data_IF_272657095972
#
_entry.id   IF_272657095972
#
_cell.length_a   1.000
_cell.length_b   1.000
_cell.length_c   1.000
_cell.angle_alpha   90.00
_cell.angle_beta   90.00
_cell.angle_gamma   90.00
#
_symmetry.space_group_name_H-M   'P 1'
#
loop_
_entity.id
_entity.type
_entity.pdbx_description
1 polymer ?
#
# COMPACT_ATOMS: atom_id res chain seq x y z
N UNK A 1 5.94 -29.50 -8.76
CA UNK A 1 5.37 -28.07 -9.15
C UNK A 1 5.07 -28.70 -11.04
N UNK A 2 6.00 -29.55 -11.50
CA UNK A 2 5.69 -29.73 -12.94
C UNK A 2 4.77 -30.30 -13.05
N UNK A 3 4.41 -31.67 -12.18
CA UNK A 3 3.14 -32.59 -12.31
C UNK A 3 1.72 -31.71 -12.57
N UNK A 4 1.91 -30.58 -11.42
CA UNK A 4 0.94 -29.55 -11.77
C UNK A 4 0.67 -28.91 -12.87
N UNK A 5 1.87 -28.34 -13.16
CA UNK A 5 1.40 -27.81 -14.96
C UNK A 5 1.42 -28.67 -15.78
N UNK A 6 1.35 -29.87 -15.57
CA UNK A 6 1.47 -30.67 -17.18
C UNK A 6 -0.70 -31.41 -16.75
N UNK A 7 -1.11 -31.11 -15.71
CA UNK A 7 -2.09 -32.11 -15.54
C UNK A 7 -3.40 -31.10 -15.20
N UNK A 8 -2.60 -29.61 -15.15
CA UNK A 8 -3.49 -28.14 -14.99
C UNK A 8 -4.85 -28.31 -16.36
N UNK A 9 -6.07 -28.10 -15.82
CA UNK A 9 -7.02 -28.03 -17.25
C UNK A 9 -7.77 -26.27 -16.40
N UNK A 10 -7.06 -25.34 -17.44
CA UNK A 10 -7.63 -24.19 -17.04
C UNK A 10 -9.17 -24.24 -17.19
N UNK A 11 -9.23 -23.20 -16.24
CA UNK A 11 -11.10 -22.76 -15.83
C UNK A 11 -11.34 -21.57 -16.53
N UNK A 12 -10.34 -20.31 -15.82
CA UNK A 12 -10.67 -19.07 -16.20
C UNK A 12 -9.33 -18.36 -15.35
N UNK A 13 -9.28 -17.10 -15.75
CA UNK A 13 -8.58 -16.01 -15.79
C UNK A 13 -9.19 -15.50 -14.32
N UNK A 14 -7.64 -15.11 -12.96
CA UNK A 14 -8.26 -14.65 -12.24
C UNK A 14 -7.90 -13.55 -12.61
N UNK A 15 -6.62 -12.62 -12.24
CA UNK A 15 -5.94 -11.35 -12.67
C UNK A 15 -5.26 -11.19 -13.51
N UNK A 16 -5.23 -10.17 -14.08
CA UNK A 16 -4.10 -9.94 -15.20
C UNK A 16 -3.58 -8.42 -15.14
N UNK A 17 -2.24 -8.45 -14.59
CA UNK A 17 -1.85 -7.01 -14.48
C UNK A 17 -0.67 -6.86 -15.80
N UNK A 18 -1.15 -5.77 -16.57
CA UNK A 18 -0.29 -5.72 -18.25
C UNK A 18 0.80 -4.95 -17.45
N UNK A 19 1.10 -3.96 -16.40
CA UNK A 19 2.23 -3.33 -15.54
C UNK A 19 3.11 -4.14 -15.65
N UNK A 20 3.16 -4.91 -14.66
CA UNK A 20 3.49 -6.14 -13.56
C UNK A 20 4.30 -7.70 -14.51
N UNK A 21 3.14 -7.68 -15.82
CA UNK A 21 3.33 -8.30 -16.65
C UNK A 21 3.21 -9.74 -16.07
N UNK A 22 2.08 -9.76 -15.12
CA UNK A 22 2.13 -10.75 -13.92
C UNK A 22 0.28 -11.15 -14.35
N UNK A 23 -0.19 -12.78 -14.41
CA UNK A 23 -1.15 -13.34 -14.85
C UNK A 23 -1.55 -14.44 -13.43
N UNK A 24 -2.73 -14.60 -13.09
CA UNK A 24 -3.21 -15.79 -12.18
C UNK A 24 -4.06 -16.27 -12.91
N UNK A 25 -4.02 -17.72 -12.92
CA UNK A 25 -5.10 -18.19 -13.45
C UNK A 25 -5.67 -20.03 -12.75
N UNK A 26 -6.80 -19.86 -12.72
CA UNK A 26 -7.47 -20.53 -11.88
C UNK A 26 -7.66 -22.26 -12.72
N UNK A 27 -7.25 -23.28 -12.29
CA UNK A 27 -8.00 -24.55 -13.04
C UNK A 27 -8.01 -25.59 -12.15
N UNK A 28 -8.00 -26.73 -12.77
CA UNK A 28 -8.46 -28.10 -11.94
C UNK A 28 -7.13 -29.06 -12.31
N UNK A 29 -7.39 -29.69 -11.21
CA UNK A 29 -6.14 -30.90 -11.37
C UNK A 29 -6.99 -32.00 -10.94
N UNK A 30 -7.26 -33.17 -11.07
CA UNK A 30 -8.07 -34.13 -10.28
C UNK A 30 -9.25 -33.99 -9.18
N UNK A 31 -10.02 -33.27 -9.51
CA UNK A 31 -11.09 -32.48 -9.21
C UNK A 31 -11.02 -31.44 -8.44
N UNK A 32 -9.82 -31.29 -7.93
CA UNK A 32 -9.42 -29.89 -6.80
C UNK A 32 -8.96 -28.65 -7.63
N UNK A 33 -9.19 -27.21 -6.93
CA UNK A 33 -8.77 -26.26 -7.23
C UNK A 33 -7.35 -26.04 -7.40
N UNK A 34 -6.60 -25.79 -8.36
CA UNK A 34 -5.48 -25.38 -8.98
C UNK A 34 -5.44 -23.46 -8.99
N UNK A 35 -4.46 -22.63 -8.90
CA UNK A 35 -4.12 -22.12 -9.47
C UNK A 35 -2.41 -21.40 -9.90
N UNK A 36 -2.14 -20.84 -10.93
CA UNK A 36 -1.35 -20.80 -11.53
C UNK A 36 -0.81 -19.75 -11.75
N UNK A 37 0.60 -18.91 -11.46
CA UNK A 37 0.99 -17.14 -12.13
C UNK A 37 2.06 -17.41 -12.91
N UNK A 38 1.60 -16.88 -14.02
CA UNK A 38 2.79 -16.30 -14.48
C UNK A 38 3.27 -15.09 -14.81
N UNK A 39 4.64 -14.50 -14.06
CA UNK A 39 5.32 -13.12 -14.43
C UNK A 39 6.58 -13.48 -14.94
N UNK A 40 5.98 -12.16 -16.25
CA UNK A 40 7.82 -12.23 -16.93
C UNK A 40 8.85 -11.28 -15.99
N UNK A 41 9.87 -12.18 -16.03
CA UNK A 41 10.96 -11.97 -15.38
C UNK A 41 11.81 -10.91 -15.99
N UNK A 42 12.76 -9.99 -15.14
CA UNK A 42 13.32 -8.68 -15.47
C UNK A 42 14.09 -9.22 -16.59
N UNK A 43 15.09 -8.57 -17.59
CA UNK A 43 16.17 -8.85 -18.52
C UNK A 43 17.38 -8.92 -17.19
N UNK A 44 18.19 -10.26 -17.55
CA UNK A 44 19.43 -10.10 -17.02
C UNK A 44 20.70 -9.46 -17.86
N UNK A 45 21.56 -8.64 -16.54
CA UNK A 45 22.46 -7.79 -16.98
C UNK A 45 23.37 -8.23 -18.37
N UNK A 46 23.69 -9.60 -17.76
CA UNK A 46 24.56 -10.03 -19.07
C UNK A 46 23.89 -10.37 -20.39
N UNK A 47 22.60 -9.71 -20.90
CA UNK A 47 21.98 -10.08 -21.16
C UNK A 47 21.79 -8.68 -22.45
N UNK A 48 21.50 -7.84 -21.71
CA UNK A 48 21.23 -6.73 -22.24
C UNK A 48 22.02 -6.59 -23.83
N UNK A 49 23.65 -6.27 -23.79
CA UNK A 49 24.11 -6.14 -24.74
C UNK A 49 24.02 -7.37 -26.16
N UNK A 50 23.28 -8.23 -25.92
CA UNK A 50 22.81 -8.66 -27.04
C UNK A 50 20.83 -8.68 -27.22
N UNK A 51 20.38 -7.85 -27.01
CA UNK A 51 18.67 -7.70 -27.26
C UNK A 51 18.88 -7.75 -28.57
N UNK A 52 19.67 -6.63 -29.38
CA UNK A 52 19.00 -6.41 -30.50
C UNK A 52 19.42 -7.43 -32.01
N UNK A 53 20.74 -8.15 -31.26
CA UNK A 53 20.97 -9.44 -32.25
C UNK A 53 20.14 -10.45 -32.54
N UNK A 54 19.68 -11.15 -31.13
CA UNK A 54 18.48 -12.11 -30.52
C UNK A 54 17.16 -11.17 -30.95
N UNK A 55 16.74 -9.70 -31.28
CA UNK A 55 15.45 -9.83 -31.56
C UNK A 55 14.92 -10.49 -32.74
N UNK A 56 13.82 -11.23 -33.12
CA UNK A 56 13.48 -11.98 -34.05
C UNK A 56 12.77 -10.78 -34.98
N UNK A 57 13.17 -10.85 -36.89
CA UNK A 57 13.21 -9.98 -37.48
C UNK A 57 11.71 -10.69 -38.87
N UNK A 58 11.49 -10.38 -39.38
CA UNK A 58 10.84 -8.59 -38.92
C UNK A 58 9.93 -8.39 -38.01
N UNK A 59 9.96 -6.48 -37.32
CA UNK A 59 9.08 -6.92 -36.20
C UNK A 59 7.53 -6.71 -36.55
N UNK A 60 6.68 -7.04 -35.48
CA UNK A 60 5.08 -7.05 -35.70
C UNK A 60 4.82 -5.68 -35.53
N UNK A 61 3.84 -5.14 -36.19
CA UNK A 61 3.16 -3.56 -36.29
C UNK A 61 4.53 -2.50 -36.28
N UNK A 62 5.37 -2.63 -36.88
CA UNK A 62 6.27 -2.11 -36.44
C UNK A 62 6.22 -0.46 -37.48
N UNK A 63 6.00 0.68 -36.40
CA UNK A 63 5.47 1.98 -37.01
C UNK A 63 7.29 2.57 -36.96
N UNK A 64 7.51 3.85 -37.06
CA UNK A 64 8.46 4.81 -37.91
C UNK A 64 7.32 6.45 -37.70
N UNK A 65 8.33 7.11 -36.88
CA UNK A 65 8.26 8.95 -36.83
C UNK A 65 9.45 9.39 -36.62
N UNK A 66 9.95 10.03 -37.46
CA UNK A 66 11.02 10.78 -37.49
C UNK A 66 12.25 9.89 -36.92
N UNK A 67 12.95 10.17 -36.17
CA UNK A 67 13.68 9.29 -34.71
C UNK A 67 13.40 7.93 -34.36
N UNK A 68 11.85 8.42 -34.20
CA UNK A 68 11.30 7.20 -32.90
C UNK A 68 10.60 6.42 -34.21
N UNK A 69 10.94 4.92 -33.79
CA UNK A 69 10.38 3.74 -33.87
C UNK A 69 9.86 2.83 -32.97
N UNK A 70 8.69 1.95 -33.36
CA UNK A 70 8.25 0.98 -32.15
C UNK A 70 7.51 -0.27 -32.91
N UNK A 71 7.64 -1.47 -32.10
CA UNK A 71 6.84 -2.48 -32.94
C UNK A 71 7.06 -3.72 -31.43
N UNK A 72 6.76 -4.66 -31.81
CA UNK A 72 6.70 -6.11 -31.05
C UNK A 72 7.28 -7.16 -31.81
N UNK A 73 7.96 -7.96 -30.88
CA UNK A 73 9.15 -8.55 -31.39
C UNK A 73 9.25 -9.90 -30.60
N UNK A 74 9.98 -11.05 -30.92
CA UNK A 74 10.20 -11.78 -30.06
C UNK A 74 11.55 -11.86 -29.98
N UNK A 75 12.24 -12.16 -28.63
CA UNK A 75 13.84 -11.82 -28.43
C UNK A 75 13.98 -12.87 -27.30
N UNK A 76 15.00 -13.89 -28.28
CA UNK A 76 15.40 -15.31 -28.01
C UNK A 76 16.50 -14.64 -26.67
N UNK A 77 16.22 -15.75 -25.61
CA UNK A 77 16.78 -15.46 -24.17
C UNK A 77 17.64 -16.84 -23.54
N UNK A 78 18.12 -16.82 -23.21
CA UNK A 78 19.45 -18.01 -23.12
C UNK A 78 18.67 -18.35 -22.03
N UNK A 79 18.20 -17.44 -20.76
CA UNK A 79 17.72 -17.86 -19.46
C UNK A 79 16.42 -17.84 -19.81
N UNK A 80 15.67 -18.58 -18.42
CA UNK A 80 13.92 -18.75 -18.00
C UNK A 80 13.70 -17.35 -17.85
N UNK A 81 12.49 -16.99 -18.48
CA UNK A 81 11.96 -15.31 -18.57
C UNK A 81 10.97 -15.26 -17.82
N UNK A 82 10.48 -16.41 -17.32
CA UNK A 82 9.07 -16.50 -16.69
C UNK A 82 8.92 -16.96 -15.25
N UNK A 83 8.51 -16.33 -14.21
CA UNK A 83 8.83 -17.08 -12.97
C UNK A 83 6.83 -17.55 -12.81
N UNK A 84 7.37 -18.78 -12.27
CA UNK A 84 5.39 -19.54 -12.06
C UNK A 84 5.64 -19.77 -10.74
N UNK A 85 4.34 -19.64 -10.42
CA UNK A 85 3.95 -19.91 -9.05
C UNK A 85 2.45 -20.91 -9.22
N UNK A 86 2.69 -22.07 -8.22
CA UNK A 86 1.66 -22.77 -8.10
C UNK A 86 0.99 -23.33 -6.99
N UNK A 87 -0.41 -23.38 -6.53
CA UNK A 87 -1.37 -22.82 -5.35
C UNK A 87 -2.23 -24.27 -5.56
N UNK A 88 -2.00 -25.21 -5.21
CA UNK A 88 -2.54 -26.95 -5.15
C UNK A 88 -2.69 -27.69 -4.08
N UNK A 89 -3.76 -27.98 -3.44
CA UNK A 89 -5.18 -27.79 -3.57
C UNK A 89 -5.43 -26.19 -3.41
N UNK A 90 -6.45 -25.33 -4.21
CA UNK A 90 -5.99 -23.85 -3.72
C UNK A 90 -8.10 -24.27 -3.12
N UNK A 91 -7.97 -23.15 -2.02
CA UNK A 91 -9.25 -23.12 -1.25
C UNK A 91 -10.00 -21.78 -1.91
N UNK A 92 -11.28 -21.87 -1.93
CA UNK A 92 -12.02 -20.37 -2.02
C UNK A 92 -11.56 -19.21 -1.58
N UNK A 93 -10.59 -19.41 -0.45
CA UNK A 93 -10.17 -17.89 0.30
C UNK A 93 -8.77 -17.60 -0.91
N UNK A 94 -7.80 -18.72 -1.33
CA UNK A 94 -6.92 -18.60 -2.16
C UNK A 94 -7.28 -17.87 -3.84
N UNK A 95 -8.84 -18.63 -3.74
CA UNK A 95 -9.15 -17.71 -5.44
C UNK A 95 -9.71 -16.37 -5.58
N UNK A 96 -10.20 -16.48 -4.28
CA UNK A 96 -10.90 -14.84 -3.75
C UNK A 96 -9.45 -13.67 -3.72
N UNK A 97 -8.58 -14.38 -3.31
CA UNK A 97 -7.54 -13.75 -2.94
C UNK A 97 -6.43 -12.86 -4.06
N UNK A 98 -6.56 -14.13 -5.25
CA UNK A 98 -5.97 -13.61 -6.69
C UNK A 98 -6.94 -13.30 -7.53
N UNK A 99 -8.37 -13.75 -7.28
CA UNK A 99 -9.14 -12.80 -8.21
C UNK A 99 -9.24 -11.33 -8.15
N UNK A 100 -9.08 -10.78 -9.72
CA UNK A 100 -8.81 -9.40 -9.98
C UNK A 100 -10.55 -8.78 -9.44
N UNK A 101 -10.91 -8.07 -8.87
CA UNK A 101 -12.16 -6.90 -8.37
C UNK A 101 -11.79 -5.58 -8.59
N UNK A 102 -13.20 -4.81 -9.85
CA UNK A 102 -12.48 -3.68 -10.39
C UNK A 102 -12.73 -3.09 -9.33
N UNK A 103 -11.68 -1.85 -9.14
CA UNK A 103 -11.78 -0.88 -8.97
C UNK A 103 -12.50 0.39 -8.92
N UNK A 104 -13.43 1.03 -7.99
CA UNK A 104 -13.82 1.92 -8.30
C UNK A 104 -13.87 3.37 -7.04
N UNK A 105 -14.11 4.21 -8.17
CA UNK A 105 -13.30 6.10 -6.88
C UNK A 105 -14.75 6.13 -6.37
N UNK A 106 -14.67 6.35 -5.03
CA UNK A 106 -15.57 7.17 -4.39
C UNK A 106 -15.15 8.31 -3.93
N UNK A 107 -15.71 9.63 -4.08
CA UNK A 107 -15.59 10.48 -3.75
C UNK A 107 -16.27 11.08 -2.22
N UNK A 108 -15.46 11.10 -1.16
CA UNK A 108 -16.71 10.89 -0.15
C UNK A 108 -16.51 12.75 0.12
N UNK A 109 -17.57 12.74 0.76
CA UNK A 109 -17.86 14.40 1.01
C UNK A 109 -17.58 13.92 2.79
N UNK A 110 -17.79 15.40 3.46
CA UNK A 110 -17.72 15.07 4.94
C UNK A 110 -19.08 14.34 5.33
N UNK A 111 -19.90 14.76 4.93
CA UNK A 111 -21.99 13.99 4.98
C UNK A 111 -21.48 12.29 5.05
N UNK A 112 -21.05 12.39 3.56
CA UNK A 112 -20.63 10.84 3.10
C UNK A 112 -20.12 9.83 4.66
N UNK A 113 -18.77 10.58 5.05
CA UNK A 113 -17.90 10.26 5.99
C UNK A 113 -18.64 9.81 7.41
N UNK A 114 -19.69 10.81 7.59
CA UNK A 114 -20.40 10.58 9.24
C UNK A 114 -21.27 9.34 9.13
N UNK A 115 -22.05 9.33 7.72
CA UNK A 115 -23.02 8.41 7.26
C UNK A 115 -22.46 7.18 7.18
N UNK A 116 -21.46 6.85 6.25
CA UNK A 116 -21.50 5.69 5.70
C UNK A 116 -19.91 5.29 6.19
N UNK A 117 -18.61 5.94 6.03
CA UNK A 117 -17.77 5.32 6.87
C UNK A 117 -17.47 5.14 7.57
N UNK A 118 -17.66 6.34 8.62
CA UNK A 118 -17.06 6.32 10.09
C UNK A 118 -18.02 5.04 10.77
N UNK A 119 -19.52 4.67 10.37
CA UNK A 119 -19.88 3.91 11.24
C UNK A 119 -19.02 2.42 10.75
N UNK A 120 -18.96 2.68 9.40
CA UNK A 120 -18.21 1.27 8.85
C UNK A 120 -16.68 0.69 9.62
N UNK A 121 -15.98 2.27 10.06
CA UNK A 121 -14.71 2.36 11.11
C UNK A 121 -14.98 1.81 12.31
N UNK A 122 -16.30 2.21 13.18
CA UNK A 122 -16.62 1.79 13.91
C UNK A 122 -17.05 0.09 13.96
N UNK A 123 -17.62 -0.34 12.80
CA UNK A 123 -17.62 -1.85 12.50
C UNK A 123 -16.95 -3.15 13.14
N UNK A 124 -15.42 -2.51 12.50
CA UNK A 124 -14.29 -3.03 11.78
C UNK A 124 -14.15 -3.81 13.64
N UNK A 125 -14.04 -4.97 14.03
CA UNK A 125 -13.22 -5.62 14.85
C UNK A 125 -12.07 -5.26 15.63
N UNK A 126 -11.69 -4.92 16.58
CA UNK A 126 -10.76 -4.12 17.06
C UNK A 126 -9.30 -5.66 16.97
N UNK A 127 -9.48 -6.74 17.13
CA UNK A 127 -8.81 -7.53 16.43
C UNK A 127 -8.05 -7.38 15.32
N UNK A 128 -8.45 -7.20 14.48
CA UNK A 128 -7.85 -6.19 13.02
C UNK A 128 -6.70 -5.53 13.40
N UNK A 129 -6.39 -4.54 14.63
CA UNK A 129 -5.41 -3.90 14.77
C UNK A 129 -4.57 -4.61 16.07
N UNK A 130 -4.53 -5.40 16.19
CA UNK A 130 -3.91 -6.28 17.57
C UNK A 130 -2.80 -6.67 17.36
N UNK A 131 -2.28 -6.55 16.19
CA UNK A 131 -0.61 -6.64 15.53
C UNK A 131 -0.39 -5.09 15.53
N UNK A 132 -1.06 -4.64 15.39
CA UNK A 132 -0.39 -2.89 15.55
C UNK A 132 -0.33 -2.93 17.20
N UNK A 133 -1.53 -3.45 18.07
CA UNK A 133 -1.24 -2.81 19.75
C UNK A 133 0.21 -3.95 20.21
N UNK A 134 0.52 -4.69 19.52
CA UNK A 134 1.71 -5.94 20.11
C UNK A 134 2.74 -5.24 19.72
N UNK A 135 3.07 -4.92 18.63
CA UNK A 135 4.94 -3.63 18.26
C UNK A 135 4.33 -2.65 19.14
N UNK A 136 3.40 -1.99 19.56
CA UNK A 136 3.16 -0.75 20.30
C UNK A 136 3.73 -0.98 21.60
N UNK A 137 2.97 -2.51 22.11
CA UNK A 137 3.43 -2.63 23.66
C UNK A 137 5.08 -3.47 23.84
N UNK A 138 5.73 -3.60 22.57
CA UNK A 138 6.60 -4.08 23.06
C UNK A 138 6.38 -5.98 22.55
N UNK A 139 5.71 -6.52 22.38
CA UNK A 139 5.23 -7.91 22.82
C UNK A 139 5.26 -8.55 21.11
N UNK A 140 5.87 -7.93 20.40
CA UNK A 140 6.12 -8.33 18.82
C UNK A 140 7.16 -7.34 17.90
N UNK A 141 7.80 -8.15 17.24
CA UNK A 141 8.46 -6.88 16.52
C UNK A 141 9.48 -6.39 17.14
N UNK A 142 9.58 -6.29 18.54
CA UNK A 142 10.50 -5.52 19.15
C UNK A 142 12.04 -5.26 18.93
N UNK A 143 12.67 -6.42 18.32
CA UNK A 143 13.75 -6.57 17.75
C UNK A 143 14.09 -5.96 16.43
N UNK A 144 12.99 -5.45 15.49
CA UNK A 144 12.74 -5.01 14.11
C UNK A 144 12.81 -3.92 14.12
N UNK A 145 12.32 -2.95 15.61
CA UNK A 145 12.14 -1.81 15.71
C UNK A 145 12.83 -0.90 15.58
N UNK A 146 13.48 -0.02 14.74
CA UNK A 146 14.83 1.00 14.59
C UNK A 146 14.58 2.09 15.31
N UNK A 147 13.45 2.62 15.78
CA UNK A 147 13.28 3.48 16.82
C UNK A 147 11.98 3.85 17.21
N UNK A 148 11.83 4.19 18.47
CA UNK A 148 10.86 4.35 19.71
C UNK A 148 10.73 5.93 19.93
N UNK A 149 10.41 6.76 20.00
CA UNK A 149 9.77 7.95 20.74
C UNK A 149 9.82 7.47 22.15
N UNK A 150 10.67 8.46 23.13
CA UNK A 150 9.79 8.31 24.38
C UNK A 150 10.74 7.01 25.28
N UNK A 151 12.13 7.13 24.73
CA UNK A 151 13.06 6.56 25.21
C UNK A 151 14.35 7.91 26.01
N UNK A 152 13.74 8.71 26.31
CA UNK A 152 14.56 9.86 26.58
C UNK A 152 14.04 10.11 28.41
N UNK A 153 14.39 9.24 29.15
CA UNK A 153 14.21 8.93 30.56
C UNK A 153 15.27 10.07 31.58
N UNK A 154 15.74 11.01 31.07
CA UNK A 154 16.93 12.38 30.93
C UNK A 154 15.78 13.73 31.61
N UNK A 155 14.99 13.91 31.83
CA UNK A 155 14.54 15.24 32.50
C UNK A 155 14.36 14.63 33.71
N UNK A 156 14.29 15.08 35.46
CA UNK A 156 14.00 15.16 36.29
C UNK A 156 14.09 16.85 36.55
N UNK A 157 12.79 17.45 36.52
CA UNK A 157 12.04 18.75 36.98
C UNK A 157 10.75 17.93 37.54
N UNK A 158 10.34 18.80 37.99
CA UNK A 158 8.68 18.65 38.82
C UNK A 158 7.65 19.47 38.23
N UNK A 159 7.64 20.18 37.33
CA UNK A 159 7.06 20.67 36.63
C UNK A 159 6.14 20.10 35.16
N UNK A 160 6.36 18.72 35.31
CA UNK A 160 6.33 17.74 34.22
C UNK A 160 5.34 17.09 33.67
N UNK A 161 4.09 17.12 34.81
CA UNK A 161 2.70 16.75 34.21
C UNK A 161 1.87 16.98 32.74
N UNK A 162 1.62 18.05 32.61
CA UNK A 162 0.87 18.92 31.05
C UNK A 162 1.82 18.50 30.16
N UNK A 163 3.60 18.65 30.21
CA UNK A 163 4.19 18.62 29.06
C UNK A 163 4.18 17.29 28.86
N UNK A 164 4.16 16.15 29.92
CA UNK A 164 4.77 15.07 29.67
C UNK A 164 3.26 14.41 29.05
N UNK A 165 2.05 14.55 29.19
CA UNK A 165 0.75 14.57 28.46
C UNK A 165 1.28 14.28 26.87
N UNK A 166 1.51 15.83 26.80
CA UNK A 166 1.70 16.89 25.18
C UNK A 166 2.76 15.52 25.05
N UNK A 167 3.90 15.10 25.56
CA UNK A 167 5.16 14.66 25.05
C UNK A 167 4.48 12.99 24.75
N UNK A 168 3.68 12.15 25.59
CA UNK A 168 3.03 11.29 25.70
C UNK A 168 2.10 10.69 24.49
N UNK A 169 1.41 11.38 23.70
CA UNK A 169 0.55 11.86 22.79
C UNK A 169 1.43 12.37 21.55
N UNK A 170 2.34 12.34 21.10
CA UNK A 170 3.38 12.76 20.19
C UNK A 170 4.39 11.59 20.03
N UNK A 171 4.01 10.08 20.47
CA UNK A 171 4.64 9.18 20.39
C UNK A 171 4.76 8.39 19.45
N UNK A 172 6.11 7.81 18.81
CA UNK A 172 5.78 6.64 17.87
C UNK A 172 6.48 5.66 17.71
N UNK A 173 6.99 4.47 16.77
CA UNK A 173 7.32 3.91 16.39
C UNK A 173 8.07 3.81 15.20
N UNK A 174 9.19 3.59 14.48
CA UNK A 174 9.16 3.43 13.39
C UNK A 174 9.81 1.68 13.14
N UNK A 175 9.67 1.08 12.09
CA UNK A 175 9.65 -0.34 11.43
C UNK A 175 10.12 -0.74 10.39
N UNK A 176 10.50 -1.73 10.13
CA UNK A 176 11.24 -2.75 8.62
C UNK A 176 9.34 -2.67 8.46
N UNK A 177 8.63 -2.14 7.01
CA UNK A 177 7.39 -2.87 6.65
C UNK A 177 7.83 -4.60 5.80
N UNK A 178 6.62 -5.18 6.35
CA UNK A 178 6.84 -6.79 6.14
C UNK A 178 7.00 -6.79 4.47
N UNK A 179 7.18 -6.07 3.77
CA UNK A 179 7.33 -6.04 2.27
C UNK A 179 8.63 -5.39 1.92
N UNK A 180 9.07 -5.40 2.67
CA UNK A 180 10.71 -4.59 2.22
C UNK A 180 11.43 -6.03 2.71
N UNK A 181 13.02 -5.87 1.26
CA UNK A 181 13.44 -6.85 0.70
C UNK A 181 14.92 -6.88 1.46
N UNK A 182 15.07 -5.42 2.54
CA UNK A 182 16.05 -4.88 3.21
C UNK A 182 17.23 -4.09 2.27
N UNK A 183 17.55 -3.80 1.33
CA UNK A 183 17.45 -2.95 0.40
C UNK A 183 17.57 -1.97 0.14
N UNK A 184 18.50 -0.74 -0.19
CA UNK A 184 18.55 0.68 -0.53
C UNK A 184 17.58 1.23 -0.96
N UNK A 185 17.31 0.41 -2.41
CA UNK A 185 16.93 0.56 -3.23
C UNK A 185 15.41 0.41 -3.68
N UNK A 186 14.63 -0.21 -2.59
CA UNK A 186 13.59 -0.75 -1.94
C UNK A 186 13.43 -0.42 -0.65
N UNK A 187 14.00 0.36 0.00
CA UNK A 187 13.29 0.88 1.55
C UNK A 187 11.84 1.06 1.62
N UNK A 188 11.26 0.65 2.46
CA UNK A 188 9.71 0.73 3.04
C UNK A 188 9.90 0.51 4.19
N UNK A 189 9.74 1.27 4.88
CA UNK A 189 9.32 1.48 6.75
C UNK A 189 8.11 2.29 7.00
N UNK A 190 7.39 1.78 8.09
CA UNK A 190 6.29 1.89 8.68
C UNK A 190 6.40 2.96 9.81
N UNK A 191 5.70 4.30 9.89
CA UNK A 191 5.95 4.84 11.27
C UNK A 191 4.13 4.70 11.76
N UNK A 192 5.01 4.19 13.31
CA UNK A 192 3.03 3.97 13.87
C UNK A 192 2.70 5.08 14.59
N UNK A 193 1.71 5.47 15.40
CA UNK A 193 1.74 6.16 16.54
C UNK A 193 1.34 5.34 17.42
N UNK A 194 1.54 6.05 18.52
CA UNK A 194 0.98 5.49 20.06
C UNK A 194 0.14 5.79 20.41
N UNK A 195 -0.67 7.04 19.91
CA UNK A 195 -2.10 7.54 20.25
C UNK A 195 -3.33 6.51 19.18
N UNK A 196 -4.31 6.11 20.11
CA UNK A 196 -5.05 5.51 19.38
C UNK A 196 -6.84 6.65 18.63
N UNK A 197 -7.03 7.40 19.25
CA UNK A 197 -7.88 8.32 18.62
C UNK A 197 -7.39 9.03 16.88
N UNK A 198 -6.57 8.82 16.61
CA UNK A 198 -6.44 8.87 15.01
C UNK A 198 -6.74 7.39 14.44
N UNK A 199 -7.39 7.27 13.66
CA UNK A 199 -8.34 6.10 12.86
C UNK A 199 -8.01 6.32 11.60
N UNK A 200 -7.96 7.79 11.26
CA UNK A 200 -7.39 7.73 9.45
C UNK A 200 -7.12 8.93 9.50
N UNK A 201 -6.96 8.97 8.21
CA UNK A 201 -6.50 10.85 7.57
C UNK A 201 -7.56 11.83 7.76
N UNK A 202 -8.65 11.53 7.88
CA UNK A 202 -10.44 12.33 8.84
C UNK A 202 -9.92 12.57 10.28
N UNK A 203 -8.97 12.03 11.16
CA UNK A 203 -9.12 12.37 12.57
C UNK A 203 -8.26 13.57 12.71
N UNK A 204 -6.80 13.71 11.20
CA UNK A 204 -5.69 14.61 11.68
C UNK A 204 -6.70 16.00 11.34
N UNK A 205 -5.95 16.73 12.58
CA UNK A 205 -6.06 18.74 12.93
C UNK A 205 -5.16 18.89 13.43
N UNK A 206 -5.35 20.17 13.69
CA UNK A 206 -4.08 20.79 14.46
C UNK A 206 -3.20 20.23 15.57
N UNK A 207 -4.22 19.81 16.23
CA UNK A 207 -2.87 19.44 17.67
C UNK A 207 -2.14 17.94 17.25
N UNK A 208 -2.06 17.40 15.81
CA UNK A 208 -1.75 16.20 15.18
C UNK A 208 -0.06 16.63 14.47
N UNK A 209 -0.02 18.16 14.72
CA UNK A 209 1.00 18.71 13.90
C UNK A 209 2.18 18.18 14.21
N UNK A 210 2.35 18.14 15.70
CA UNK A 210 4.06 17.53 16.03
C UNK A 210 4.17 16.51 15.74
N UNK A 211 3.48 15.65 16.14
CA UNK A 211 3.17 14.08 15.82
C UNK A 211 3.71 14.32 14.18
N UNK A 212 3.03 14.57 13.75
CA UNK A 212 3.44 14.48 11.91
C UNK A 212 4.53 15.29 11.21
N UNK A 213 5.30 16.43 12.35
CA UNK A 213 6.87 16.98 11.85
C UNK A 213 7.77 16.36 12.22
N UNK A 214 7.48 15.29 13.97
CA UNK A 214 8.49 14.35 14.46
C UNK A 214 8.51 12.90 13.67
N UNK A 215 7.49 13.10 13.39
CA UNK A 215 7.47 11.53 11.91
C UNK A 215 8.46 11.52 11.36
N UNK A 216 8.36 12.78 9.91
CA UNK A 216 8.91 13.15 9.11
C UNK A 216 10.68 13.65 9.30
N UNK A 217 10.58 14.17 10.48
CA UNK A 217 11.69 15.20 10.30
C UNK A 217 12.93 13.73 11.49
N UNK A 218 12.25 13.00 11.85
CA UNK A 218 13.41 11.32 12.57
C UNK A 218 13.43 10.57 11.03
N UNK A 219 12.43 9.97 10.27
CA UNK A 219 12.29 9.72 9.37
C UNK A 219 13.42 9.77 8.33
N UNK A 220 13.43 10.96 7.84
CA UNK A 220 14.60 11.66 7.21
C UNK A 220 16.22 11.83 7.80
N UNK A 221 16.12 11.65 9.41
CA UNK A 221 17.27 11.67 9.85
C UNK A 221 17.72 10.06 10.52
N UNK A 222 16.92 8.89 10.77
CA UNK A 222 17.04 8.04 10.52
C UNK A 222 17.62 6.58 9.22
N UNK A 223 17.35 7.56 7.88
CA UNK A 223 17.63 7.53 6.60
C UNK A 223 19.03 7.72 6.26
N UNK A 224 19.22 8.71 6.41
CA UNK A 224 20.75 9.45 6.77
C UNK A 224 21.62 8.75 7.22
N UNK A 225 21.48 8.18 8.59
CA UNK A 225 21.97 7.86 9.46
C UNK A 225 22.41 6.47 9.00
N UNK A 226 21.29 5.89 8.93
CA UNK A 226 21.84 4.40 8.08
C UNK A 226 21.82 3.72 6.95
N UNK A 227 21.11 4.89 6.00
CA UNK A 227 21.49 4.34 4.36
C UNK A 227 22.45 5.57 3.36
N UNK A 228 22.64 6.56 4.58
CA UNK A 228 23.20 7.96 3.73
C UNK A 228 21.96 8.52 2.78
N UNK A 229 20.73 8.57 3.08
CA UNK A 229 19.31 8.65 1.82
C UNK A 229 19.70 10.19 2.39
N UNK A 230 19.91 11.23 1.31
CA UNK A 230 19.02 12.40 1.87
C UNK A 230 17.57 12.82 1.43
N UNK A 231 17.19 13.55 1.98
CA UNK A 231 15.47 13.63 2.53
C UNK A 231 14.59 13.41 0.91
N UNK A 232 15.27 13.39 0.08
CA UNK A 232 14.78 14.35 -1.56
C UNK A 232 14.76 12.89 -2.25
N UNK A 233 15.46 11.84 -1.71
CA UNK A 233 15.58 10.35 -2.03
C UNK A 233 14.33 9.58 -0.97
N UNK A 234 13.55 10.28 -0.33
CA UNK A 234 12.52 9.32 0.57
C UNK A 234 10.88 10.23 -0.23
N UNK A 235 10.20 9.22 0.50
CA UNK A 235 8.28 9.34 0.17
C UNK A 235 7.63 8.72 1.01
N UNK A 236 7.06 10.14 1.60
CA UNK A 236 6.47 10.04 3.12
C UNK A 236 4.90 10.22 2.49
N UNK A 237 4.13 9.14 2.88
CA UNK A 237 2.59 9.30 2.74
C UNK A 237 1.34 8.47 3.61
N UNK A 238 0.54 8.73 3.81
CA UNK A 238 -0.58 8.16 4.66
C UNK A 238 -1.48 7.47 3.61
N UNK A 239 -2.24 6.34 3.86
CA UNK A 239 -3.20 6.16 3.06
C UNK A 239 -4.83 6.69 3.24
N UNK A 240 -5.62 6.85 2.35
CA UNK A 240 -6.83 6.81 2.70
C UNK A 240 -7.90 6.24 1.24
N UNK A 241 -8.41 4.82 1.68
CA UNK A 241 -8.87 4.36 3.03
C UNK A 241 -7.29 3.60 3.67
N UNK A 242 -6.93 3.44 4.87
CA UNK A 242 -5.95 2.34 5.20
C UNK A 242 -6.68 1.34 5.84
N UNK A 243 -5.22 0.12 5.38
CA UNK A 243 -5.80 -1.32 5.85
C UNK A 243 -5.99 -1.68 6.63
N UNK A 244 -5.90 -1.10 7.78
CA UNK A 244 -6.07 -0.69 9.60
C UNK A 244 -6.13 1.04 9.94
N UNK A 245 -7.77 0.76 10.48
CA UNK A 245 -7.62 2.40 11.18
C UNK A 245 -6.98 2.36 12.34
N UNK A 246 -5.76 2.41 12.38
CA UNK A 246 -4.98 2.98 13.87
C UNK A 246 -3.84 3.53 12.71
N UNK A 247 -3.35 4.92 13.11
CA UNK A 247 -2.86 5.73 12.37
C UNK A 247 -1.28 5.48 12.25
N UNK A 248 -0.96 5.26 10.62
CA UNK A 248 0.35 5.13 10.40
C UNK A 248 1.04 5.54 9.04
N UNK A 249 2.20 6.44 8.79
CA UNK A 249 2.87 6.59 7.77
C UNK A 249 4.16 5.99 6.84
N UNK A 250 3.38 5.66 5.89
CA UNK A 250 4.53 4.61 4.90
C UNK A 250 6.06 5.71 4.35
N UNK A 251 6.77 4.97 4.13
CA UNK A 251 8.14 5.78 4.62
C UNK A 251 8.85 5.14 3.30
N UNK A 252 8.87 5.40 2.07
CA UNK A 252 9.97 4.60 1.03
C UNK A 252 10.81 5.58 0.09
N UNK A 253 11.69 4.48 -0.49
CA UNK A 253 12.75 5.17 -0.91
C UNK A 253 11.80 6.01 -2.54
N UNK A 254 12.30 6.81 -3.40
CA UNK A 254 11.57 7.39 -4.20
C UNK A 254 11.89 6.46 -5.21
N UNK A 255 13.23 5.53 -5.67
CA UNK A 255 13.59 4.86 -6.64
C UNK A 255 12.57 3.65 -5.84
N UNK A 256 11.87 2.95 -5.02
CA UNK A 256 10.37 1.82 -5.04
C UNK A 256 9.63 2.28 -5.86
N UNK A 257 9.46 2.73 -7.06
CA UNK A 257 8.43 3.67 -8.11
C UNK A 257 7.01 3.12 -7.94
N UNK A 258 7.04 1.08 -7.72
CA UNK A 258 5.86 0.59 -8.08
C UNK A 258 5.13 0.63 -5.73
N UNK A 259 6.05 1.11 -4.86
CA UNK A 259 5.80 0.86 -3.88
C UNK A 259 4.26 0.70 -3.38
N UNK A 260 3.53 -0.49 -2.97
CA UNK A 260 2.32 -0.96 -2.73
C UNK A 260 1.37 0.33 -2.22
N UNK A 261 0.30 0.88 -3.22
CA UNK A 261 -0.67 1.79 -2.52
C UNK A 261 0.02 3.35 -2.61
N UNK A 262 1.44 3.70 -3.52
CA UNK A 262 2.03 5.16 -3.57
C UNK A 262 0.73 5.76 -5.20
N UNK A 263 -0.26 5.35 -5.17
CA UNK A 263 -1.12 5.61 -6.59
C UNK A 263 -1.86 6.66 -5.72
N UNK A 264 -2.65 7.82 -6.81
CA UNK A 264 -3.44 8.94 -6.76
C UNK A 264 -4.48 8.35 -6.43
N UNK A 265 -5.36 8.73 -5.51
CA UNK A 265 -6.62 8.26 -4.80
C UNK A 265 -6.23 6.86 -4.04
N UNK A 266 -5.14 7.05 -3.69
CA UNK A 266 -4.88 6.07 -2.25
C UNK A 266 -3.63 7.06 -1.24
N UNK A 267 -2.61 7.00 -1.87
CA UNK A 267 -1.68 8.09 -1.08
C UNK A 267 -1.47 9.58 -0.72
N UNK A 268 -1.44 10.03 0.23
CA UNK A 268 -1.12 11.48 0.52
C UNK A 268 -0.07 11.73 1.09
N UNK A 269 1.17 12.57 0.09
CA UNK A 269 2.14 13.04 1.12
C UNK A 269 2.14 13.85 2.34
N UNK A 270 2.89 13.29 3.54
CA UNK A 270 2.72 13.92 4.27
C UNK A 270 2.95 15.61 4.66
N UNK A 271 3.67 15.42 3.84
CA UNK A 271 4.18 16.95 3.82
C UNK A 271 2.98 18.13 3.26
N UNK A 272 2.16 17.37 2.59
CA UNK A 272 0.84 18.39 1.67
C UNK A 272 -0.01 17.97 2.69
N UNK A 273 -0.33 16.70 3.21
CA UNK A 273 -0.67 16.78 4.67
C UNK A 273 -0.65 17.75 6.09
N UNK A 274 0.67 18.26 6.07
CA UNK A 274 0.96 19.06 7.03
C UNK A 274 0.42 20.18 6.78
N UNK A 275 1.13 21.20 5.50
CA UNK A 275 0.74 22.10 5.30
C UNK A 275 -0.81 22.56 5.01
N UNK A 276 -1.95 21.15 4.82
CA UNK A 276 -2.79 21.55 4.46
C UNK A 276 -3.93 21.84 6.42
N UNK A 277 -2.99 21.24 6.87
CA UNK A 277 -3.62 21.83 8.33
C UNK A 277 -3.20 22.60 8.99
N UNK A 278 -1.70 23.28 8.55
CA UNK A 278 -1.43 24.52 8.73
C UNK A 278 -2.10 25.78 8.22
N UNK A 279 -2.69 25.84 7.12
CA UNK A 279 -3.65 26.32 6.26
C UNK A 279 -5.15 26.13 6.64
N UNK A 280 -5.75 25.16 7.58
CA UNK A 280 -6.74 25.09 7.93
C UNK A 280 -6.97 24.08 9.48
N UNK A 281 -7.15 24.01 10.09
CA UNK A 281 -6.85 23.23 11.53
C UNK A 281 -7.80 22.16 11.41
N UNK A 282 -8.67 22.10 10.65
CA UNK A 282 -9.94 20.94 10.62
C UNK A 282 -10.08 20.80 9.36
N UNK A 283 -8.87 20.87 8.09
CA UNK A 283 -8.87 20.46 6.55
C UNK A 283 -9.65 19.28 6.59
N UNK A 284 -9.38 18.20 6.89
CA UNK A 284 -9.62 16.90 6.53
C UNK A 284 -10.96 16.22 7.14
N UNK A 285 -11.59 17.05 7.81
CA UNK A 285 -13.29 17.04 8.90
C UNK A 285 -13.99 17.94 7.66
N UNK A 286 -13.26 18.80 6.47
CA UNK A 286 -14.09 19.33 5.62
C UNK A 286 -13.67 19.05 4.30
N UNK A 287 -12.72 18.73 3.94
CA UNK A 287 -12.64 18.28 2.53
C UNK A 287 -13.11 17.33 1.94
N UNK A 288 -13.40 17.16 0.92
CA UNK A 288 -14.11 15.64 0.36
C UNK A 288 -12.42 14.87 -0.37
N UNK A 289 -12.64 13.54 0.01
CA UNK A 289 -11.27 12.89 -0.33
C UNK A 289 -12.21 11.71 -1.18
N UNK A 290 -11.31 11.63 -2.65
CA UNK A 290 -11.29 10.63 -3.33
C UNK A 290 -10.30 9.65 -2.79
N UNK A 291 -11.22 8.48 -3.10
CA UNK A 291 -10.21 6.80 -2.62
C UNK A 291 -10.39 5.77 -3.77
N UNK A 292 -9.77 4.75 -3.86
CA UNK A 292 -10.13 3.84 -4.54
C UNK A 292 -10.27 2.63 -4.14
N UNK A 293 -11.42 1.62 -4.25
CA UNK A 293 -11.79 0.83 -3.33
C UNK A 293 -12.13 -0.39 -4.25
N UNK A 294 -12.40 -1.67 -3.66
CA UNK A 294 -12.71 -3.11 -4.72
C UNK A 294 -14.06 -3.12 -4.47
N UNK A 295 -14.77 -3.18 -5.34
CA UNK A 295 -16.14 -3.73 -5.54
C UNK A 295 -16.58 -4.36 -4.71
N UNK A 296 -15.67 -5.63 -3.76
CA UNK A 296 -16.19 -6.72 -2.99
C UNK A 296 -15.79 -6.03 -1.72
N UNK A 297 -15.98 -5.07 -1.47
CA UNK A 297 -14.75 -4.55 -0.06
C UNK A 297 -16.56 -3.96 0.57
N UNK A 298 -16.69 -4.21 1.79
CA UNK A 298 -17.81 -3.95 2.84
C UNK A 298 -18.35 -2.92 2.36
N UNK A 299 -17.39 -2.10 3.11
CA UNK A 299 -17.28 -0.33 2.51
C UNK A 299 -17.79 0.40 1.14
N UNK A 300 -17.51 -0.23 0.02
CA UNK A 300 -18.30 -0.16 -0.92
C UNK A 300 -19.37 -0.21 -1.28
N UNK A 301 -19.64 -1.75 -0.40
CA UNK A 301 -21.08 -2.20 -1.12
C UNK A 301 -22.23 -1.15 0.31
N UNK A 302 -21.61 -0.31 1.31
CA UNK A 302 -22.39 0.32 2.10
C UNK A 302 -22.59 1.39 1.57
N UNK A 303 -22.02 2.06 0.50
CA UNK A 303 -22.18 3.20 -0.22
C UNK A 303 -23.37 3.39 -1.37
N UNK A 304 -23.28 1.92 -2.13
CA UNK A 304 -24.36 1.18 -3.03
C UNK A 304 -25.58 1.10 -2.59
N UNK A 305 -25.72 0.53 -0.88
CA UNK A 305 -26.81 0.80 -0.32
C UNK A 305 -27.84 1.97 -0.49
N UNK A 306 -26.63 3.05 0.11
CA UNK A 306 -27.34 4.45 0.69
C UNK A 306 -27.58 4.80 -0.63
N UNK A 307 -26.85 4.70 -1.88
CA UNK A 307 -27.50 5.65 -3.19
C UNK A 307 -28.98 4.83 -3.98
N UNK A 308 -28.78 3.52 -3.78
CA UNK A 308 -30.07 2.98 -4.16
C UNK A 308 -31.26 3.34 -2.90
N UNK A 309 -30.96 3.77 -1.82
CA UNK A 309 -32.23 4.07 -0.61
C UNK A 309 -32.53 5.42 -1.49
N UNK A 310 -31.28 6.22 -1.95
CA UNK A 310 -32.06 8.18 -2.35
C UNK A 310 -32.43 8.01 -3.61
N UNK A 311 -32.43 6.71 -4.77
CA UNK A 311 -33.05 6.73 -5.63
C UNK A 311 -34.36 6.52 -5.78
N UNK A 312 -34.68 5.52 -4.65
CA UNK A 312 -36.13 5.11 -4.03
C UNK A 312 -37.02 5.84 -3.50
N UNK A 313 -36.64 7.25 -2.54
CA UNK A 313 -37.24 8.11 -2.41
C UNK A 313 -37.48 9.32 -3.05
N UNK A 314 -36.91 9.55 -4.11
CA UNK A 314 -37.24 10.19 -5.07
C UNK A 314 -38.28 9.71 -6.16
N UNK A 315 -38.28 8.71 -6.10
CA UNK A 315 -39.32 8.24 -7.43
C UNK A 315 -41.17 7.91 -6.77
N UNK A 316 -40.94 8.39 -5.19
CA UNK A 316 -42.35 7.91 -4.57
C UNK A 316 -43.12 8.83 -4.15
#
# INVERSE_FOLDING_TARGET
>A
MDQVIEQFQFERVLSHDPRTKLVYILGRIQDQHAIVSFEKARYSDSELPQLTTRTQRPLDDANENNIYGWGMANVRLDAADTHIKTIYPATELHIRKYEHQQRRMIVETPALYEQITYPYIKSVPAERIQWVINILNGTSEADRVIYRQGNIKDSKDKDEEEKKEEEEEDEFVILPDMKWDGTKESLYWVAIAMRDDILSLRSLNRTHLDLLKKIRDTAYRLAKERYDMDKDLLRLFIHYQPSYYHFHVHITAISFADAPGVVAGQAHLLDTVIDNIELYNDYYQRATLPFTIGERHPLFLAYQQQESSITTSHSS
#
